data_IF_472073691752
#
_entry.id   IF_472073691752
#
_cell.length_a   1.000
_cell.length_b   1.000
_cell.length_c   1.000
_cell.angle_alpha   90.00
_cell.angle_beta   90.00
_cell.angle_gamma   90.00
#
_symmetry.space_group_name_H-M   'P 1'
#
loop_
_entity.id
_entity.type
_entity.pdbx_description
1 polymer ?
#
# COMPACT_ATOMS: atom_id res chain seq x y z
N UNK A 1 31.61 9.56 0.75
CA UNK A 1 31.19 10.30 2.02
C UNK A 1 31.33 9.59 3.80
N UNK A 2 31.47 10.81 4.24
CA UNK A 2 31.62 10.26 5.59
C UNK A 2 30.69 9.45 6.19
N UNK A 3 30.70 8.74 7.40
CA UNK A 3 29.66 7.72 7.90
C UNK A 3 28.25 8.33 8.09
N UNK A 4 27.87 9.37 8.94
CA UNK A 4 27.07 10.08 9.06
C UNK A 4 26.45 10.82 7.43
N UNK A 5 27.05 11.25 6.63
CA UNK A 5 26.07 11.50 5.71
C UNK A 5 25.74 10.38 4.72
N UNK A 6 26.19 9.49 4.79
CA UNK A 6 25.92 7.92 4.34
C UNK A 6 24.90 7.61 4.88
N UNK A 7 24.66 7.73 6.43
CA UNK A 7 22.89 7.69 7.45
C UNK A 7 21.64 8.03 6.93
N UNK A 8 22.54 9.64 6.76
CA UNK A 8 21.89 10.70 6.28
C UNK A 8 20.75 10.39 5.12
N UNK A 9 22.05 10.34 3.91
CA UNK A 9 21.27 10.18 2.30
C UNK A 9 20.78 8.96 2.39
N UNK A 10 20.97 7.67 3.05
CA UNK A 10 20.15 6.23 2.91
C UNK A 10 18.82 6.69 3.75
N UNK A 11 18.43 7.30 4.30
CA UNK A 11 17.01 7.43 5.25
C UNK A 11 16.42 8.28 4.28
N UNK A 12 17.14 9.48 3.55
CA UNK A 12 16.36 10.30 2.45
C UNK A 12 15.61 9.78 1.48
N UNK A 13 16.96 8.85 0.84
CA UNK A 13 16.50 7.98 -0.24
C UNK A 13 15.48 6.73 0.25
N UNK A 14 15.46 6.43 1.01
CA UNK A 14 14.57 5.73 1.60
C UNK A 14 13.16 6.21 1.80
N UNK A 15 13.29 7.05 2.23
CA UNK A 15 11.69 8.45 2.05
C UNK A 15 11.30 8.63 0.83
N UNK A 16 12.52 8.82 0.03
CA UNK A 16 11.76 9.07 -1.67
C UNK A 16 11.49 7.58 -2.71
N UNK A 17 11.85 7.07 -1.99
CA UNK A 17 11.16 5.62 -2.64
C UNK A 17 10.21 5.19 -2.02
N UNK A 18 9.56 5.33 -0.92
CA UNK A 18 8.27 5.79 -0.91
C UNK A 18 7.18 6.24 -1.39
N UNK A 19 7.70 7.58 -2.14
CA UNK A 19 7.03 8.42 -3.28
C UNK A 19 7.02 7.59 -4.57
N UNK A 20 7.60 6.31 -5.12
CA UNK A 20 7.47 5.87 -6.52
C UNK A 20 6.37 5.25 -6.75
N UNK A 21 6.23 5.28 -8.22
CA UNK A 21 4.61 5.32 -8.20
C UNK A 21 3.67 3.83 -7.77
N UNK A 22 4.59 2.55 -7.82
CA UNK A 22 3.95 1.18 -7.58
C UNK A 22 3.94 1.95 -5.95
N UNK A 23 4.41 2.43 -5.45
CA UNK A 23 3.90 2.40 -3.57
C UNK A 23 2.99 3.47 -3.63
N UNK A 24 2.62 4.35 -4.28
CA UNK A 24 2.03 5.14 -4.30
C UNK A 24 0.60 4.86 -4.31
N UNK A 25 0.99 3.60 -5.79
CA UNK A 25 -0.66 2.64 -6.12
C UNK A 25 -0.87 1.90 -4.85
N UNK A 26 -0.13 1.22 -4.57
CA UNK A 26 -0.37 0.25 -3.27
C UNK A 26 -1.12 0.89 -1.92
N UNK A 27 -0.24 1.93 -2.26
CA UNK A 27 -1.25 2.90 -0.74
C UNK A 27 -2.15 3.21 -1.09
N UNK A 28 -2.44 3.74 -1.75
CA UNK A 28 -3.99 4.24 -2.16
C UNK A 28 -5.33 3.00 -2.81
N UNK A 29 -4.55 1.65 -3.18
CA UNK A 29 -5.36 0.83 -3.23
C UNK A 29 -5.91 -0.12 -1.86
N UNK A 30 -4.53 -0.52 -0.99
CA UNK A 30 -4.57 -0.72 0.29
C UNK A 30 -5.77 0.18 1.21
N UNK A 31 -6.14 1.64 0.91
CA UNK A 31 -6.61 2.57 1.53
C UNK A 31 -7.95 2.21 0.89
N UNK A 32 -9.00 1.76 1.28
CA UNK A 32 -10.66 1.59 1.05
C UNK A 32 -11.31 2.77 1.93
N UNK A 33 -12.44 2.63 1.55
CA UNK A 33 -13.32 4.06 2.19
C UNK A 33 -13.76 3.55 3.54
N UNK A 34 -13.58 4.87 4.64
CA UNK A 34 -13.83 4.79 5.87
C UNK A 34 -12.86 4.20 6.62
N UNK A 35 -12.02 5.26 6.52
CA UNK A 35 -11.01 4.46 7.48
C UNK A 35 -10.35 5.65 8.39
N UNK A 36 -10.22 4.91 9.57
CA UNK A 36 -9.44 5.83 10.93
C UNK A 36 -8.00 6.55 9.87
N UNK A 37 -8.00 8.06 10.51
CA UNK A 37 -6.60 8.38 9.81
C UNK A 37 -5.59 7.51 10.12
N UNK A 38 -5.82 6.94 11.81
CA UNK A 38 -5.35 6.11 13.07
C UNK A 38 -4.83 5.13 12.27
N UNK A 39 -5.59 4.31 11.49
CA UNK A 39 -5.58 2.69 10.75
C UNK A 39 -4.90 2.84 9.26
N UNK A 40 -5.41 4.12 8.37
CA UNK A 40 -4.33 4.26 7.69
C UNK A 40 -2.84 4.59 7.84
N UNK A 41 -2.50 5.58 9.21
CA UNK A 41 -0.54 5.57 9.03
C UNK A 41 -0.22 3.65 9.56
N UNK A 42 -1.38 3.31 10.64
CA UNK A 42 -0.40 2.03 11.31
C UNK A 42 -0.69 1.14 9.83
N UNK A 43 -0.99 0.97 8.72
CA UNK A 43 -1.63 0.11 7.89
C UNK A 43 -0.35 0.43 7.19
N UNK A 44 0.37 2.11 6.90
CA UNK A 44 1.69 2.22 6.34
C UNK A 44 2.83 1.97 6.74
N UNK A 45 2.17 1.89 7.96
CA UNK A 45 3.88 1.36 8.85
C UNK A 45 4.07 0.12 9.11
N UNK A 46 3.23 -0.61 9.33
CA UNK A 46 2.85 -1.90 8.96
C UNK A 46 3.41 -2.88 7.78
N UNK A 47 3.21 -1.71 6.63
CA UNK A 47 3.48 -2.29 5.12
C UNK A 47 4.86 -1.72 5.01
N UNK A 48 6.03 -0.82 5.22
CA UNK A 48 6.71 -0.29 5.62
C UNK A 48 7.78 -1.71 6.38
N UNK A 49 7.20 -1.85 7.68
CA UNK A 49 8.06 -2.77 8.76
C UNK A 49 8.13 -4.28 7.86
N UNK A 50 7.13 -4.42 7.23
CA UNK A 50 7.14 -5.66 5.70
C UNK A 50 7.91 -5.92 5.14
N UNK A 51 8.44 -4.43 3.95
CA UNK A 51 8.93 -3.97 2.88
C UNK A 51 10.45 -4.37 3.34
N UNK A 52 10.93 -3.13 4.66
CA UNK A 52 12.14 -3.10 5.24
C UNK A 52 12.43 -4.42 5.79
N UNK A 53 11.76 -5.59 6.33
CA UNK A 53 12.08 -7.13 6.06
C UNK A 53 12.78 -7.47 5.34
N UNK A 54 12.05 -7.94 4.42
CA UNK A 54 12.63 -8.29 2.80
C UNK A 54 13.71 -7.54 2.08
N UNK A 55 13.90 -6.17 2.72
CA UNK A 55 14.94 -5.91 2.04
C UNK A 55 16.04 -6.08 2.89
N UNK A 56 15.91 -6.17 3.94
CA UNK A 56 17.48 -6.09 4.85
C UNK A 56 17.72 -8.11 5.29
N UNK A 57 16.96 -8.81 4.50
CA UNK A 57 17.02 -10.12 4.70
C UNK A 57 17.82 -10.59 3.23
N UNK A 58 17.21 -9.83 1.79
CA UNK A 58 17.53 -9.79 1.05
C UNK A 58 19.10 -9.21 0.73
N UNK A 59 19.13 -8.12 1.07
CA UNK A 59 19.92 -7.31 1.01
C UNK A 59 21.65 -7.73 2.10
N UNK A 60 21.10 -8.19 3.42
CA UNK A 60 21.90 -8.94 4.02
C UNK A 60 22.72 -10.24 3.74
N UNK A 61 22.00 -11.42 2.92
CA UNK A 61 22.07 -12.32 2.45
C UNK A 61 23.52 -11.98 1.32
N UNK A 62 22.97 -11.21 0.27
CA UNK A 62 23.94 -10.48 -0.88
C UNK A 62 25.13 -9.99 -0.16
N UNK A 63 25.38 -9.27 0.85
CA UNK A 63 26.52 -8.49 1.55
C UNK A 63 27.33 -9.55 1.94
N UNK A 64 26.70 -10.56 2.75
CA UNK A 64 27.36 -11.93 3.40
C UNK A 64 28.06 -13.34 2.32
N UNK A 65 26.91 -12.85 1.35
CA UNK A 65 27.41 -14.41 0.50
C UNK A 65 28.47 -13.29 -0.60
N UNK A 66 28.41 -12.14 -1.32
CA UNK A 66 29.39 -11.72 -1.80
C UNK A 66 28.72 -11.66 -3.38
N UNK A 67 27.55 -12.28 -3.73
CA UNK A 67 26.86 -12.74 -5.06
C UNK A 67 25.66 -11.73 -5.34
N UNK A 68 26.10 -10.85 -6.52
CA UNK A 68 24.88 -10.32 -7.04
C UNK A 68 23.22 -10.36 -7.37
N UNK A 69 22.53 -10.21 -7.29
CA UNK A 69 21.15 -11.07 -7.83
C UNK A 69 20.69 -11.22 -9.23
N UNK A 70 20.81 -12.21 -9.92
CA UNK A 70 20.85 -12.20 -11.38
C UNK A 70 19.56 -11.87 -11.83
N UNK A 71 19.82 -11.29 -13.08
CA UNK A 71 18.93 -10.27 -13.71
C UNK A 71 17.42 -11.00 -13.60
N UNK A 72 17.43 -12.59 -13.75
CA UNK A 72 15.95 -13.47 -13.49
C UNK A 72 15.26 -13.11 -12.57
N UNK A 73 16.18 -13.57 -11.47
CA UNK A 73 16.16 -13.37 -9.93
C UNK A 73 15.35 -11.61 -9.71
N UNK A 74 15.72 -11.10 -10.14
CA UNK A 74 15.22 -9.89 -10.10
C UNK A 74 13.67 -9.65 -11.41
N UNK A 75 13.70 -10.50 -12.04
CA UNK A 75 12.88 -10.10 -12.89
C UNK A 75 11.71 -10.87 -12.27
N UNK A 76 11.96 -11.81 -11.66
CA UNK A 76 10.83 -12.92 -10.80
C UNK A 76 10.07 -12.12 -10.15
N UNK A 77 11.31 -11.12 -9.28
CA UNK A 77 10.79 -10.37 -7.77
C UNK A 77 9.79 -8.94 -8.45
N UNK A 78 10.40 -8.77 -9.31
CA UNK A 78 9.43 -7.63 -10.21
C UNK A 78 7.88 -8.15 -10.66
N UNK A 79 8.08 -9.44 -11.05
CA UNK A 79 6.80 -9.83 -11.72
C UNK A 79 6.02 -9.85 -10.91
N UNK A 80 6.17 -10.48 -9.37
CA UNK A 80 5.48 -11.23 -8.49
C UNK A 80 4.69 -10.12 -7.95
N UNK A 81 5.44 -8.90 -8.13
CA UNK A 81 5.00 -7.25 -7.83
C UNK A 81 3.89 -6.45 -8.47
N UNK A 82 4.37 -6.83 -9.72
CA UNK A 82 3.32 -6.93 -10.94
C UNK A 82 2.20 -7.30 -10.79
N UNK A 83 2.09 -8.83 -10.59
CA UNK A 83 0.66 -9.43 -9.95
C UNK A 83 -0.17 -9.22 -8.88
N UNK A 84 0.80 -8.72 -8.28
CA UNK A 84 0.16 -8.53 -6.60
C UNK A 84 -0.41 -6.68 -6.44
N UNK A 85 0.36 -5.97 -7.74
CA UNK A 85 -0.39 -4.52 -8.11
C UNK A 85 -1.50 -4.76 -8.48
N UNK A 86 -1.76 -5.37 -9.24
CA UNK A 86 -3.11 -6.03 -10.79
C UNK A 86 -3.85 -6.61 -9.85
N UNK A 87 -3.34 -7.35 -8.51
CA UNK A 87 -4.29 -7.85 -7.70
C UNK A 87 -5.53 -6.92 -6.62
N UNK A 88 -4.50 -5.88 -6.35
CA UNK A 88 -5.00 -5.14 -5.51
C UNK A 88 -5.88 -3.68 -6.22
N UNK A 89 -5.40 -3.48 -7.51
CA UNK A 89 -6.28 -2.32 -8.52
C UNK A 89 -7.80 -3.50 -8.61
N UNK A 90 -7.66 -5.06 -9.02
CA UNK A 90 -8.96 -5.96 -9.01
C UNK A 90 -9.89 -5.74 -7.63
N UNK A 91 -8.73 -5.76 -6.76
CA UNK A 91 -9.62 -6.54 -5.11
C UNK A 91 -10.53 -4.52 -4.87
N UNK A 92 -9.96 -3.84 -5.61
CA UNK A 92 -10.67 -2.29 -5.34
C UNK A 92 -11.83 -2.13 -6.26
N UNK A 93 -12.15 -2.56 -7.28
CA UNK A 93 -12.88 -2.97 -8.42
C UNK A 93 -14.49 -3.33 -7.91
N UNK A 94 -13.49 -5.14 -7.41
CA UNK A 94 -14.46 -5.74 -6.80
C UNK A 94 -15.29 -5.53 -5.50
N UNK A 95 -14.61 -4.40 -4.64
CA UNK A 95 -15.01 -3.81 -3.83
C UNK A 95 -16.19 -2.64 -3.89
N UNK A 96 -16.01 -2.18 -4.90
CA UNK A 96 -16.92 -0.72 -5.24
C UNK A 96 -17.92 -1.79 -6.16
N UNK A 97 -17.74 -3.04 -6.74
CA UNK A 97 -19.30 -3.35 -7.42
C UNK A 97 -19.86 -4.15 -6.37
N UNK A 98 -19.26 -4.82 -5.05
CA UNK A 98 -19.87 -5.48 -4.16
C UNK A 98 -21.00 -4.70 -3.31
N UNK A 99 -20.42 -3.25 -2.98
CA UNK A 99 -21.12 -2.16 -2.15
C UNK A 99 -22.49 -1.54 -2.92
N UNK A 100 -22.66 -2.06 -3.86
CA UNK A 100 -24.44 -1.26 -4.63
C UNK A 100 -25.13 -0.41 -3.93
N UNK A 101 -25.06 1.16 -3.99
CA UNK A 101 -25.80 1.69 -3.47
C UNK A 101 -27.39 1.51 -3.90
N UNK A 102 -27.91 0.53 -2.90
CA UNK A 102 -29.47 0.58 -2.86
C UNK A 102 -30.18 1.85 -2.65
N UNK A 103 -30.95 2.82 -3.58
CA UNK A 103 -31.95 3.20 -3.49
C UNK A 103 -33.02 2.97 -2.57
N UNK A 104 -33.41 3.79 -1.47
CA UNK A 104 -34.89 3.47 -1.00
C UNK A 104 -35.40 4.94 -1.14
N UNK A 105 -36.77 4.93 -0.97
CA UNK A 105 -37.72 5.97 -1.11
C UNK A 105 -38.36 5.39 0.00
N UNK A 106 -38.12 6.10 1.40
CA UNK A 106 -39.73 6.10 2.46
C UNK A 106 -40.11 7.40 2.40
N UNK A 107 -41.36 6.21 2.71
CA UNK A 107 -42.44 7.57 2.56
C UNK A 107 -43.21 7.52 4.39
N UNK A 108 -42.93 8.90 5.30
CA UNK A 108 -43.25 8.98 6.39
C UNK A 108 -44.52 9.41 6.84
N UNK A 109 -44.90 8.41 7.88
CA UNK A 109 -46.76 8.95 8.29
C UNK A 109 -47.48 10.46 7.78
N UNK A 110 -46.57 10.98 7.52
CA UNK A 110 -46.93 12.66 7.48
C UNK A 110 -46.56 12.72 5.98
N UNK A 111 -46.81 11.73 5.22
CA UNK A 111 -46.44 12.37 3.26
C UNK A 111 -45.56 13.06 2.94
N UNK A 112 -44.67 13.46 3.58
CA UNK A 112 -43.42 14.10 2.57
C UNK A 112 -42.57 12.80 2.47
N UNK A 113 -42.19 12.36 0.94
CA UNK A 113 -41.25 11.69 0.43
C UNK A 113 -39.80 11.95 0.29
N UNK A 114 -38.97 11.43 1.02
CA UNK A 114 -37.61 12.06 0.91
C UNK A 114 -36.77 11.01 0.10
N UNK A 115 -35.35 11.06 -0.63
CA UNK A 115 -34.36 9.75 -0.94
C UNK A 115 -33.33 9.78 -0.25
N UNK A 116 -33.02 8.53 0.36
CA UNK A 116 -32.00 8.03 1.27
C UNK A 116 -31.13 7.47 0.34
N UNK A 117 -29.32 7.62 0.33
CA UNK A 117 -29.13 6.59 -0.23
C UNK A 117 -28.09 5.41 1.08
N UNK A 118 -28.15 4.59 1.27
CA UNK A 118 -27.64 3.94 2.52
C UNK A 118 -27.16 2.84 1.87
N UNK A 119 -26.19 1.85 2.50
CA UNK A 119 -25.09 0.68 1.95
C UNK A 119 -25.48 -0.28 3.65
N UNK A 120 -26.52 -1.13 3.19
CA UNK A 120 -26.48 -2.26 3.82
C UNK A 120 -25.43 -3.47 3.48
N UNK A 121 -24.94 -4.16 4.53
CA UNK A 121 -24.08 -5.61 4.50
C UNK A 121 -25.06 -6.04 4.29
N UNK A 122 -25.19 -7.65 3.98
CA UNK A 122 -26.42 -8.45 3.16
C UNK A 122 -27.44 -8.72 3.89
N UNK A 123 -26.72 -9.22 5.44
CA UNK A 123 -27.26 -9.85 6.88
C UNK A 123 -27.69 -8.88 7.69
N UNK A 124 -29.38 -7.95 8.04
CA UNK A 124 -29.56 -6.99 8.63
C UNK A 124 -30.83 -7.25 8.49
N UNK A 125 -31.73 -7.94 9.78
CA UNK A 125 -32.76 -8.29 10.07
C UNK A 125 -33.51 -6.59 10.67
N UNK A 126 -34.89 -6.90 10.26
CA UNK A 126 -35.94 -5.85 11.23
C UNK A 126 -35.21 -5.64 12.20
N UNK A 127 -35.41 -3.97 12.71
CA UNK A 127 -35.19 -3.92 14.26
C UNK A 127 -35.76 -4.06 15.20
N UNK A 128 -35.05 -5.56 15.52
CA UNK A 128 -35.50 -5.68 16.92
C UNK A 128 -34.44 -6.14 17.39
N UNK A 129 -34.16 -5.56 18.62
CA UNK A 129 -32.73 -6.24 19.34
C UNK A 129 -31.53 -6.22 18.94
N UNK A 130 -30.60 -4.80 19.46
CA UNK A 130 -29.86 -4.14 18.97
C UNK A 130 -28.52 -4.75 20.28
N UNK A 131 -28.32 -5.69 20.09
CA UNK A 131 -27.13 -7.00 20.61
C UNK A 131 -26.33 -5.75 20.01
N UNK A 132 -25.44 -4.82 21.25
CA UNK A 132 -23.60 -4.29 20.23
C UNK A 132 -22.74 -5.62 20.94
N UNK A 133 -22.93 -6.00 19.49
CA UNK A 133 -21.79 -6.81 19.17
C UNK A 133 -19.88 -5.89 18.90
N UNK A 134 -19.41 -6.23 20.18
CA UNK A 134 -18.06 -5.62 19.67
C UNK A 134 -17.29 -6.19 19.31
N UNK A 135 -17.93 -6.48 17.37
CA UNK A 135 -17.10 -6.59 16.15
C UNK A 135 -15.28 -5.74 15.81
N UNK A 136 -14.26 -6.49 16.83
CA UNK A 136 -12.80 -5.92 16.95
C UNK A 136 -12.80 -5.26 15.36
N UNK A 137 -12.02 -4.28 15.22
CA UNK A 137 -12.10 -3.53 13.97
C UNK A 137 -11.02 -4.08 13.41
N UNK A 138 -10.78 -5.55 12.50
CA UNK A 138 -9.36 -5.83 12.54
C UNK A 138 -8.65 -4.72 11.55
N UNK A 139 -8.04 -3.99 12.06
CA UNK A 139 -7.28 -2.87 11.33
C UNK A 139 -6.42 -3.09 10.27
N UNK A 140 -6.48 -4.28 9.57
CA UNK A 140 -5.69 -4.98 8.44
C UNK A 140 -4.16 -4.79 8.21
N UNK A 141 -3.54 -4.59 9.59
CA UNK A 141 -2.19 -4.78 9.81
C UNK A 141 -1.22 -5.74 8.91
N UNK A 142 -1.81 -7.18 9.53
CA UNK A 142 -1.28 -8.41 8.78
C UNK A 142 -1.07 -8.55 7.20
N UNK A 143 -2.56 -7.91 6.79
CA UNK A 143 -2.30 -7.74 5.36
C UNK A 143 -1.95 -6.61 4.61
N UNK A 144 -1.60 -5.75 5.41
CA UNK A 144 -0.61 -4.68 5.25
C UNK A 144 0.99 -4.66 4.77
N UNK A 145 1.43 -5.70 6.22
CA UNK A 145 2.85 -6.24 6.16
C UNK A 145 2.90 -7.54 5.13
N UNK A 146 2.16 -7.88 4.93
CA UNK A 146 2.36 -9.50 3.42
C UNK A 146 2.72 -8.99 2.42
N UNK A 147 2.10 -7.88 2.05
CA UNK A 147 1.95 -7.23 0.84
C UNK A 147 3.12 -6.41 1.06
N UNK A 148 3.59 -5.98 1.83
CA UNK A 148 5.01 -4.89 2.42
C UNK A 148 6.09 -6.00 1.89
N UNK A 149 5.79 -7.56 2.80
CA UNK A 149 7.23 -8.25 2.73
C UNK A 149 7.03 -8.61 0.79
N UNK A 150 5.91 -9.21 0.30
CA UNK A 150 6.23 -9.24 -1.08
C UNK A 150 6.59 -7.95 -2.01
N UNK A 151 5.97 -6.52 -1.63
CA UNK A 151 6.60 -5.34 -2.00
C UNK A 151 8.08 -5.14 -2.22
N UNK A 152 8.55 -5.15 -0.79
CA UNK A 152 10.25 -5.04 -0.44
C UNK A 152 10.75 -6.55 -1.20
N UNK A 153 10.64 -7.21 -1.53
CA UNK A 153 11.17 -8.06 -2.75
C UNK A 153 11.98 -7.88 -3.96
N UNK A 154 10.65 -6.63 -4.88
CA UNK A 154 11.04 -6.02 -5.63
C UNK A 154 11.75 -4.95 -5.65
N UNK A 155 12.72 -4.55 -6.28
CA UNK A 155 13.30 -3.03 -5.92
C UNK A 155 14.45 -3.02 -5.56
N UNK A 156 15.20 -4.62 -4.88
CA UNK A 156 16.48 -4.25 -4.20
C UNK A 156 17.46 -4.02 -4.82
N UNK A 157 17.66 -4.19 -6.47
CA UNK A 157 19.06 -3.47 -7.14
C UNK A 157 19.10 -2.51 -7.45
N UNK A 158 18.42 -1.41 -6.86
CA UNK A 158 18.25 0.25 -6.92
C UNK A 158 19.36 0.76 -5.61
N UNK A 159 19.29 -0.92 -4.15
CA UNK A 159 19.67 -0.26 -3.13
C UNK A 159 21.34 -0.83 -3.23
N UNK A 160 20.99 -2.24 -3.85
CA UNK A 160 22.97 -3.01 -4.08
C UNK A 160 23.62 -1.77 -4.68
N UNK A 161 23.28 -1.26 -5.91
CA UNK A 161 23.86 0.17 -6.52
C UNK A 161 24.25 1.14 -5.79
N UNK A 162 23.24 1.63 -4.65
CA UNK A 162 24.00 2.19 -3.22
C UNK A 162 25.15 2.00 -2.15
N UNK A 163 24.58 0.48 -2.23
CA UNK A 163 25.21 -0.13 -0.81
C UNK A 163 26.78 -0.27 -1.39
N UNK A 164 26.98 -0.55 -2.91
CA UNK A 164 28.34 -1.06 -3.39
C UNK A 164 29.40 0.16 -3.40
N UNK A 165 28.65 1.72 -2.63
CA UNK A 165 29.07 3.22 -2.15
C UNK A 165 30.01 2.64 -0.87
N UNK A 166 29.14 1.75 -0.07
CA UNK A 166 29.91 1.06 1.39
C UNK A 166 31.55 0.78 0.92
N UNK A 167 32.16 1.84 1.98
CA UNK A 167 33.55 0.83 1.90
C UNK A 167 33.40 -0.46 2.81
N UNK A 168 32.70 -0.31 3.90
CA UNK A 168 32.96 -1.70 4.88
C UNK A 168 31.46 -2.42 4.78
N UNK A 169 31.39 -3.33 5.37
CA UNK A 169 30.08 -4.26 5.51
C UNK A 169 29.58 -3.33 6.79
N UNK A 170 30.02 -2.96 7.82
CA UNK A 170 29.64 -1.65 8.70
C UNK A 170 28.76 -0.68 8.02
N UNK A 171 29.48 0.22 7.11
CA UNK A 171 28.41 0.93 6.53
C UNK A 171 27.14 0.31 5.52
N UNK A 172 27.59 -0.66 4.45
CA UNK A 172 26.36 -1.40 3.93
C UNK A 172 25.40 -1.34 4.64
N UNK A 173 25.72 -2.29 5.49
CA UNK A 173 24.51 -2.45 6.71
C UNK A 173 24.04 -1.29 7.59
N UNK A 174 24.79 -0.44 8.16
CA UNK A 174 23.85 0.77 8.53
C UNK A 174 23.56 1.32 7.48
N UNK A 175 23.76 1.78 6.42
CA UNK A 175 23.13 2.48 5.09
C UNK A 175 21.54 1.60 4.87
N UNK A 176 21.54 0.37 5.08
CA UNK A 176 20.12 -0.72 4.58
C UNK A 176 19.32 -0.07 5.95
N UNK A 177 20.09 -0.06 6.98
CA UNK A 177 19.32 0.56 8.26
C UNK A 177 18.70 1.85 8.30
N UNK A 178 19.39 2.24 7.70
CA UNK A 178 18.37 4.08 7.41
C UNK A 178 18.23 3.95 6.57
N UNK A 179 18.37 3.41 4.94
CA UNK A 179 16.99 3.35 4.10
C UNK A 179 15.84 2.48 4.81
N UNK A 180 15.78 1.49 5.56
CA UNK A 180 14.98 0.82 5.55
C UNK A 180 13.78 1.77 6.95
N UNK A 181 14.56 2.59 7.52
CA UNK A 181 13.81 3.34 8.71
C UNK A 181 13.32 4.76 8.24
N UNK A 182 13.87 4.92 6.91
CA UNK A 182 13.75 6.10 6.28
C UNK A 182 12.53 5.38 5.32
N UNK A 183 12.29 4.28 4.27
CA UNK A 183 10.96 3.87 4.11
C UNK A 183 10.10 3.67 5.01
N UNK A 184 9.87 3.29 6.29
CA UNK A 184 8.81 2.84 6.99
C UNK A 184 8.03 4.65 7.47
N UNK A 185 9.10 5.55 7.50
CA UNK A 185 8.64 6.95 8.03
C UNK A 185 8.15 7.32 6.43
N UNK A 186 8.84 6.68 5.18
CA UNK A 186 7.61 8.05 4.00
C UNK A 186 6.91 6.88 3.90
N UNK A 187 6.53 5.70 4.40
CA UNK A 187 5.37 4.95 4.35
C UNK A 187 4.34 5.50 5.01
N UNK A 188 4.58 5.26 6.11
CA UNK A 188 4.00 6.33 7.46
C UNK A 188 3.41 7.84 6.62
N UNK A 189 4.40 8.30 6.62
CA UNK A 189 3.91 9.60 6.15
C UNK A 189 3.17 10.07 4.85
N UNK A 190 3.83 8.93 4.00
CA UNK A 190 2.29 9.10 2.62
C UNK A 190 1.05 8.72 3.28
N UNK A 191 1.10 7.64 3.96
CA UNK A 191 -0.59 7.28 4.20
C UNK A 191 -0.78 8.32 5.16
N UNK A 192 -0.23 9.22 6.01
CA UNK A 192 -0.77 9.80 6.52
C UNK A 192 -1.21 11.52 5.23
N UNK A 193 -0.50 11.67 4.87
CA UNK A 193 -0.74 12.81 3.64
C UNK A 193 -1.72 12.44 2.22
N UNK A 194 -2.01 11.84 2.65
CA UNK A 194 -2.90 10.29 1.56
C UNK A 194 -4.56 10.55 2.05
N UNK A 195 -4.84 10.55 4.14
CA UNK A 195 -5.80 10.81 4.41
C UNK A 195 -6.25 12.04 4.10
N UNK A 196 -5.28 12.90 3.83
CA UNK A 196 -6.06 14.33 3.94
C UNK A 196 -7.14 14.51 2.54
N UNK A 197 -6.87 13.50 1.12
CA UNK A 197 -8.29 13.87 0.06
C UNK A 197 -8.61 12.87 -0.16
N UNK A 198 -8.23 11.71 0.48
CA UNK A 198 -9.48 10.70 1.10
C UNK A 198 -10.70 10.56 1.81
N UNK A 199 -10.45 11.60 2.79
CA UNK A 199 -11.51 11.68 3.45
C UNK A 199 -11.94 13.17 3.46
N UNK A 200 -11.56 13.99 2.35
CA UNK A 200 -11.98 14.76 1.97
C UNK A 200 -13.38 14.22 0.85
N UNK A 201 -12.65 13.23 0.14
CA UNK A 201 -13.11 12.80 -1.10
C UNK A 201 -14.44 12.26 -0.17
N UNK A 202 -14.51 11.22 0.64
CA UNK A 202 -15.69 10.75 1.36
C UNK A 202 -16.52 11.31 2.21
N UNK A 203 -16.28 12.72 2.51
CA UNK A 203 -17.20 13.90 2.43
C UNK A 203 -18.41 14.25 1.17
N UNK A 204 -17.66 13.97 0.30
CA UNK A 204 -18.42 14.48 -1.08
C UNK A 204 -18.92 14.04 -1.22
N UNK A 205 -19.88 13.96 -2.48
CA UNK A 205 -20.79 12.99 -3.08
C UNK A 205 -20.52 11.84 -3.61
N UNK A 206 -21.38 10.73 -3.29
CA UNK A 206 -20.83 9.32 -3.45
C UNK A 206 -20.34 8.88 -4.80
N UNK A 207 -20.58 9.79 -6.28
CA UNK A 207 -20.17 9.99 -7.57
C UNK A 207 -18.69 10.17 -7.49
N UNK A 208 -17.94 11.39 -6.72
CA UNK A 208 -16.42 11.75 -6.73
C UNK A 208 -15.60 10.71 -6.08
N UNK A 209 -16.04 10.49 -4.64
CA UNK A 209 -15.14 8.73 -4.32
C UNK A 209 -15.03 7.79 -5.48
N UNK A 210 -16.39 7.52 -5.73
CA UNK A 210 -16.23 6.07 -6.80
C UNK A 210 -15.22 6.55 -7.93
N UNK A 211 -15.63 7.52 -8.86
CA UNK A 211 -14.66 8.22 -9.44
C UNK A 211 -13.22 8.34 -9.21
N UNK A 212 -12.74 8.59 -8.37
CA UNK A 212 -11.35 8.65 -7.88
C UNK A 212 -10.93 7.41 -7.32
N UNK A 213 -11.87 6.14 -6.79
CA UNK A 213 -11.42 5.00 -6.55
C UNK A 213 -11.29 4.31 -7.56
N UNK A 214 -12.12 4.49 -8.80
CA UNK A 214 -11.88 4.16 -10.29
C UNK A 214 -10.49 4.05 -10.91
N UNK A 215 -10.34 5.42 -10.51
CA UNK A 215 -8.76 6.14 -11.27
C UNK A 215 -7.91 5.66 -10.69
N UNK A 216 -7.78 5.22 -9.46
CA UNK A 216 -6.49 5.16 -8.77
C UNK A 216 -6.41 3.35 -8.91
N UNK A 217 -7.69 2.50 -9.45
CA UNK A 217 -7.80 1.22 -9.70
C UNK A 217 -7.29 1.08 -11.14
N UNK A 218 -7.67 2.00 -11.64
CA UNK A 218 -7.04 1.66 -13.50
C UNK A 218 -5.28 2.16 -13.22
N UNK A 219 -5.13 3.33 -12.53
CA UNK A 219 -3.38 3.59 -12.26
C UNK A 219 -2.48 1.97 -11.84
N UNK A 220 -3.07 2.08 -10.60
CA UNK A 220 -2.77 0.40 -10.43
C UNK A 220 -2.42 -0.63 -11.45
N UNK A 221 -3.67 -0.64 -12.14
CA UNK A 221 -3.50 -2.01 -13.16
C UNK A 221 -2.77 -1.97 -14.56
N UNK A 222 -2.32 -0.57 -14.63
CA UNK A 222 -1.52 0.15 -15.70
C UNK A 222 0.26 0.01 -15.12
N UNK A 223 -0.08 0.32 -14.11
CA UNK A 223 1.12 0.22 -13.44
C UNK A 223 1.88 -1.08 -13.59
N UNK A 224 0.87 -1.92 -13.03
CA UNK A 224 1.20 -3.58 -12.51
C UNK A 224 0.82 -4.29 -13.81
N UNK A 225 0.72 -3.88 -14.64
CA UNK A 225 0.57 -4.36 -16.24
C UNK A 225 2.29 -3.73 -16.98
N UNK A 226 2.40 -2.90 -16.91
CA UNK A 226 3.89 -2.22 -17.46
C UNK A 226 5.18 -3.06 -16.60
N UNK A 227 4.99 -2.94 -15.41
CA UNK A 227 6.00 -4.23 -14.65
C UNK A 227 6.10 -5.64 -14.76
N UNK A 228 4.67 -6.12 -15.14
CA UNK A 228 4.96 -7.26 -15.53
C UNK A 228 5.10 -7.53 -17.35
N UNK A 229 5.10 -6.34 -18.10
CA UNK A 229 5.85 -6.47 -19.77
C UNK A 229 6.99 -6.18 -19.84
N UNK A 230 7.61 -5.60 -18.57
CA UNK A 230 9.19 -5.45 -18.58
C UNK A 230 9.70 -6.61 -17.79
N UNK A 231 8.97 -7.25 -16.65
CA UNK A 231 9.88 -8.35 -16.35
C UNK A 231 9.55 -9.66 -17.79
N UNK A 232 8.84 -9.69 -17.90
CA UNK A 232 8.23 -10.83 -18.84
C UNK A 232 9.72 -10.93 -19.88
N UNK A 233 10.33 -9.75 -20.52
CA UNK A 233 11.44 -9.63 -21.37
C UNK A 233 12.37 -10.07 -21.29
N UNK A 234 12.65 -10.31 -19.80
CA UNK A 234 13.92 -11.13 -18.74
C UNK A 234 13.85 -12.26 -18.45
N UNK A 235 12.71 -12.73 -18.70
CA UNK A 235 11.93 -14.07 -17.72
C UNK A 235 12.43 -15.00 -19.23
#
# INVERSE_FOLDING_TARGET
MDFISLLIFGGLIGMQHALEADHLAAVAALNGRRNSRRALILRGGAWGIGHTITLMTICGALLILGEAISARTEAMLEFAVGVMIIFLGLNMFATIWRRRPHFHVHQHSHGERHMHVHTHAPDSPPHAASSHEHRHENLGLGRAMIVGIVHGAAGSAGLLILAAAARSIPEAVGYVLAFGTGSILGMAALSFVASYPLRWMERCANWVSTTAFVGVGCAALAIGARLLGQSWNVL
#
